data_IF_791786481750
#
_entry.id   IF_791786481750
#
_cell.length_a   1.000
_cell.length_b   1.000
_cell.length_c   1.000
_cell.angle_alpha   90.00
_cell.angle_beta   90.00
_cell.angle_gamma   90.00
#
_symmetry.space_group_name_H-M   'P 1'
#
loop_
_entity.id
_entity.type
_entity.pdbx_description
1 polymer ?
#
# COMPACT_ATOMS: atom_id res chain seq x y z
N UNK A 1 -0.50 15.82 18.88
CA UNK A 1 0.26 14.46 18.92
C UNK A 1 -0.63 13.25 19.07
N UNK A 2 -1.54 13.52 19.22
CA UNK A 2 -2.68 11.89 19.28
C UNK A 2 -3.21 11.51 17.71
N UNK A 3 -3.27 12.44 16.72
CA UNK A 3 -4.12 11.75 15.81
C UNK A 3 -3.76 11.41 14.91
N UNK A 4 -2.08 12.18 14.41
CA UNK A 4 -1.28 11.50 13.44
C UNK A 4 -0.99 9.48 13.74
N UNK A 5 -0.88 9.24 15.06
CA UNK A 5 -0.45 7.73 15.46
C UNK A 5 -1.72 7.25 15.52
N UNK A 6 -2.87 7.08 15.26
CA UNK A 6 -4.11 6.82 15.46
C UNK A 6 -4.79 6.77 13.97
N UNK A 7 -4.23 7.91 13.17
CA UNK A 7 -4.23 7.14 11.94
C UNK A 7 -3.36 6.21 10.96
N UNK A 8 -2.24 6.32 11.35
CA UNK A 8 -1.13 5.18 11.00
C UNK A 8 -1.43 4.46 11.43
N UNK A 9 -1.56 3.90 13.00
CA UNK A 9 -2.14 2.03 12.91
C UNK A 9 -3.57 1.87 12.60
N UNK A 10 -4.18 2.51 12.12
CA UNK A 10 -5.78 2.01 11.73
C UNK A 10 -5.09 1.89 9.70
N UNK A 11 -4.45 2.61 9.26
CA UNK A 11 -3.86 2.20 8.00
C UNK A 11 -2.94 0.91 7.93
N UNK A 12 -2.47 0.75 9.38
CA UNK A 12 -1.25 -0.83 9.30
C UNK A 12 -2.57 -1.57 9.00
N UNK A 13 -3.52 -1.45 9.87
CA UNK A 13 -4.51 -2.74 10.37
C UNK A 13 -5.55 -2.84 9.13
N UNK A 14 -5.69 -1.83 8.31
CA UNK A 14 -6.42 -1.77 6.76
C UNK A 14 -5.12 -2.86 5.71
N UNK A 15 -4.13 -2.68 5.61
CA UNK A 15 -3.43 -3.50 5.20
C UNK A 15 -3.10 -4.67 5.44
N UNK A 16 -3.02 -5.01 6.82
CA UNK A 16 -2.77 -6.53 7.04
C UNK A 16 -3.99 -7.32 6.98
N UNK A 17 -5.35 -6.55 7.09
CA UNK A 17 -6.29 -7.26 6.81
C UNK A 17 -6.84 -7.43 4.89
N UNK A 18 -6.20 -6.74 4.09
CA UNK A 18 -5.93 -7.09 3.16
C UNK A 18 -4.90 -8.15 2.60
N UNK A 19 -3.72 -7.86 3.33
CA UNK A 19 -2.63 -9.61 3.29
C UNK A 19 -3.00 -10.43 3.47
N UNK A 20 -4.12 -10.74 4.90
CA UNK A 20 -4.82 -11.41 5.02
C UNK A 20 -5.73 -12.27 4.15
N UNK A 21 -6.61 -11.22 3.71
CA UNK A 21 -7.77 -12.05 2.67
C UNK A 21 -6.91 -12.35 1.61
N UNK A 22 -5.95 -11.95 1.24
CA UNK A 22 -5.40 -12.41 -0.66
C UNK A 22 -4.57 -13.50 0.04
N UNK A 23 -4.18 -13.75 1.42
CA UNK A 23 -3.61 -14.88 1.03
C UNK A 23 -4.28 -16.20 1.92
N UNK A 24 -5.54 -15.94 2.36
CA UNK A 24 -6.83 -16.73 2.69
C UNK A 24 -7.61 -17.07 0.84
N UNK A 25 -7.17 -16.43 0.05
CA UNK A 25 -8.06 -16.71 -1.53
C UNK A 25 -9.59 -15.58 -1.43
N UNK A 26 -9.72 -15.11 -0.17
CA UNK A 26 -11.08 -14.57 -0.47
C UNK A 26 -11.37 -13.52 -1.13
N UNK A 27 -9.52 -12.91 -1.51
CA UNK A 27 -9.46 -11.72 -2.94
C UNK A 27 -8.33 -12.07 -3.67
N UNK A 28 -8.71 -11.68 -4.92
CA UNK A 28 -7.57 -11.92 -5.91
C UNK A 28 -6.38 -10.67 -6.14
N UNK A 29 -5.32 -11.02 -6.25
CA UNK A 29 -3.98 -10.38 -6.26
C UNK A 29 -4.73 -8.78 -6.97
N UNK A 30 -5.26 -9.02 -7.89
CA UNK A 30 -5.73 -7.72 -8.64
C UNK A 30 -6.66 -6.65 -7.38
N UNK A 31 -7.25 -7.24 -6.75
CA UNK A 31 -8.33 -6.43 -5.74
C UNK A 31 -7.21 -6.19 -4.73
N UNK A 32 -6.26 -7.31 -4.10
CA UNK A 32 -5.78 -6.27 -3.18
C UNK A 32 -4.87 -5.29 -3.42
N UNK A 33 -4.47 -5.54 -4.81
CA UNK A 33 -3.47 -3.95 -4.86
C UNK A 33 -4.74 -2.50 -5.24
N UNK A 34 -5.92 -2.74 -5.60
CA UNK A 34 -6.49 -2.03 -5.33
C UNK A 34 -6.86 -1.20 -3.56
N UNK A 35 -6.96 -2.19 -3.01
CA UNK A 35 -7.09 -2.00 -1.24
C UNK A 35 -5.88 -1.22 -0.85
N UNK A 36 -4.37 -2.19 -1.65
CA UNK A 36 -3.19 -1.20 -0.56
C UNK A 36 -3.40 0.22 -1.67
N UNK A 37 -3.29 0.53 -2.68
CA UNK A 37 -3.63 1.47 -2.78
C UNK A 37 -4.16 2.66 -2.62
N UNK A 38 -5.67 2.31 -1.88
CA UNK A 38 -6.39 3.01 -1.65
C UNK A 38 -5.83 3.30 -0.05
N UNK A 39 -5.47 2.60 0.83
CA UNK A 39 -5.25 2.77 2.10
C UNK A 39 -3.75 3.56 1.78
N UNK A 40 -2.82 3.57 0.78
CA UNK A 40 -1.56 4.22 0.90
C UNK A 40 -2.33 5.79 0.09
N UNK A 41 -3.19 6.07 -0.40
CA UNK A 41 -3.64 7.41 -0.91
C UNK A 41 -3.49 8.36 0.68
N UNK A 42 -3.89 7.93 1.54
CA UNK A 42 -4.75 8.53 2.55
C UNK A 42 -3.17 8.77 3.78
N UNK A 43 -2.36 8.03 3.68
CA UNK A 43 -1.21 8.15 4.24
C UNK A 43 -0.20 9.00 4.18
N UNK A 44 0.42 9.99 5.28
CA UNK A 44 1.48 10.82 5.24
C UNK A 44 2.51 10.35 4.54
N UNK A 45 3.39 9.83 4.14
CA UNK A 45 4.34 9.27 3.74
C UNK A 45 5.65 10.02 3.90
N UNK A 46 6.41 9.70 4.46
CA UNK A 46 7.79 11.07 4.75
C UNK A 46 8.90 10.32 3.85
N UNK A 47 10.10 11.26 3.75
CA UNK A 47 11.62 10.86 3.13
C UNK A 47 12.08 9.60 3.89
N UNK A 48 11.69 9.33 4.94
CA UNK A 48 12.90 8.40 5.58
C UNK A 48 11.84 7.16 5.37
N UNK A 49 10.30 7.01 5.44
CA UNK A 49 10.02 5.94 5.46
C UNK A 49 10.00 4.83 3.70
N UNK A 50 10.10 5.81 2.70
CA UNK A 50 10.40 5.74 1.39
C UNK A 50 12.26 5.53 1.22
N UNK A 51 12.87 5.32 2.38
CA UNK A 51 14.40 4.61 2.56
C UNK A 51 14.25 3.69 1.88
N UNK A 52 15.47 2.99 1.31
CA UNK A 52 15.47 2.01 0.15
C UNK A 52 14.49 1.20 -0.24
N UNK A 53 12.86 1.81 -0.07
CA UNK A 53 12.01 1.22 -0.81
C UNK A 53 11.75 2.11 -2.00
N UNK A 54 12.46 2.92 -2.18
CA UNK A 54 11.85 4.16 -3.88
C UNK A 54 12.43 3.12 -4.59
N UNK A 55 13.73 2.31 -4.94
CA UNK A 55 13.64 1.93 -6.16
C UNK A 55 12.67 0.84 -6.79
N UNK A 56 12.43 0.35 -5.47
CA UNK A 56 11.36 -0.88 -5.79
C UNK A 56 9.94 -0.07 -6.10
N UNK A 57 9.61 0.49 -5.54
CA UNK A 57 8.39 1.34 -5.96
C UNK A 57 7.99 1.90 -7.17
N UNK A 58 9.76 2.73 -7.84
CA UNK A 58 9.90 2.94 -8.99
C UNK A 58 9.49 1.90 -10.34
N UNK A 59 10.13 0.68 -9.83
CA UNK A 59 10.26 -0.62 -10.73
C UNK A 59 8.56 -1.06 -10.77
N UNK A 60 7.85 -0.97 -9.95
CA UNK A 60 6.65 -1.31 -9.94
C UNK A 60 5.44 -0.37 -10.76
N UNK A 61 5.66 0.83 -10.81
CA UNK A 61 4.81 2.19 -11.51
C UNK A 61 5.46 2.28 -12.67
N UNK A 62 6.94 1.84 -12.97
CA UNK A 62 7.25 1.45 -14.26
C UNK A 62 6.55 0.60 -15.09
N UNK A 63 6.55 -0.73 -14.64
CA UNK A 63 5.88 -1.63 -14.64
C UNK A 63 4.09 -1.63 -15.30
N UNK A 64 3.73 -0.65 -14.50
CA UNK A 64 2.16 -0.42 -14.36
C UNK A 64 1.86 0.44 -15.41
N UNK A 65 2.57 1.06 -15.81
CA UNK A 65 2.67 2.61 -17.14
C UNK A 65 2.75 1.97 -18.21
N UNK A 66 3.80 1.04 -18.19
CA UNK A 66 4.05 -0.33 -19.58
C UNK A 66 2.87 -0.48 -19.69
N UNK A 67 1.71 -1.53 -18.94
CA UNK A 67 0.96 -2.20 -19.15
C UNK A 67 -0.28 -1.35 -19.24
N UNK A 68 -0.46 0.09 -18.91
CA UNK A 68 -1.47 1.09 -19.58
C UNK A 68 -1.40 1.72 -21.53
N UNK A 69 -0.32 0.81 -21.73
CA UNK A 69 0.26 1.81 -22.95
C UNK A 69 0.09 0.64 -24.01
#
# INVERSE_FOLDING_TARGET
MGEKSAMAQNAIEEVEAAINAMKSGDIDAAEFYKQLMAVLAHIEVTNEDLKGVTPQLLGFVNGLVRNLK
#
